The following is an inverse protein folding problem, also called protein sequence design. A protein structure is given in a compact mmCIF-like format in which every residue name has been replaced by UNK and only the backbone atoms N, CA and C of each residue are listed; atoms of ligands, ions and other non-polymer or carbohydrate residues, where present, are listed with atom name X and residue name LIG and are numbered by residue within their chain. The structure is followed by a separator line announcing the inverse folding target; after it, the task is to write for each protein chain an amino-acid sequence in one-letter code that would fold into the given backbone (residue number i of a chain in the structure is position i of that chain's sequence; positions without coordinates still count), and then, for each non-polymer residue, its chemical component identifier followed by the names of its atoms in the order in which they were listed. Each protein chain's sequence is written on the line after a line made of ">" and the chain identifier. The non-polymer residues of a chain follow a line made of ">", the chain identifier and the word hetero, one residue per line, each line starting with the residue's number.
data_IF_907296848943
#
_entry.id   IF_907296848943
#
_cell.length_a   1.000
_cell.length_b   1.000
_cell.length_c   1.000
_cell.angle_alpha   90.00
_cell.angle_beta   90.00
_cell.angle_gamma   90.00
#
_symmetry.space_group_name_H-M   'P 1'
#
loop_
_entity.id
_entity.type
_entity.pdbx_description
1 polymer ?
#
# COMPACT_ATOMS: atom_id res chain seq x y z
N UNK A 1 10.90 37.68 -29.93
CA UNK A 1 10.33 36.40 -30.58
C UNK A 1 10.82 35.77 -29.37
N UNK A 2 10.57 35.42 -27.85
CA UNK A 2 10.44 34.90 -26.70
C UNK A 2 9.18 34.65 -25.88
N UNK A 3 8.60 34.14 -26.44
CA UNK A 3 8.17 33.17 -25.08
C UNK A 3 7.85 31.50 -25.40
N UNK A 4 8.60 31.37 -24.66
CA UNK A 4 9.11 29.21 -25.00
C UNK A 4 10.03 28.54 -24.10
N UNK A 5 9.94 29.36 -22.76
CA UNK A 5 10.72 28.48 -21.31
C UNK A 5 10.87 28.64 -20.38
N UNK A 6 9.07 28.79 -19.94
CA UNK A 6 9.09 28.58 -18.19
C UNK A 6 7.74 27.94 -17.68
N UNK A 7 7.38 26.88 -18.65
CA UNK A 7 6.30 25.79 -18.22
C UNK A 7 7.13 24.52 -17.48
N UNK A 8 8.08 24.66 -17.55
CA UNK A 8 8.68 23.34 -17.37
C UNK A 8 9.02 22.67 -15.51
N UNK A 9 9.24 23.83 -14.66
CA UNK A 9 9.16 23.37 -13.05
C UNK A 9 8.35 22.94 -12.71
N UNK A 10 6.32 23.18 -12.95
CA UNK A 10 5.37 22.97 -12.85
C UNK A 10 5.21 21.73 -12.87
N UNK A 11 5.57 20.70 -13.81
CA UNK A 11 5.41 19.22 -13.85
C UNK A 11 5.99 18.13 -13.22
N UNK A 12 6.72 18.51 -12.34
CA UNK A 12 7.96 17.66 -11.96
C UNK A 12 7.09 18.16 -10.29
N UNK A 13 6.22 18.14 -9.66
CA UNK A 13 5.38 18.66 -8.36
C UNK A 13 4.23 17.60 -8.08
N UNK A 14 3.75 16.64 -9.84
CA UNK A 14 2.49 16.18 -9.54
C UNK A 14 3.08 14.99 -9.17
N UNK A 15 4.03 14.54 -8.23
CA UNK A 15 4.57 13.28 -7.70
C UNK A 15 3.01 13.01 -6.81
N UNK A 16 1.99 12.74 -6.71
CA UNK A 16 0.54 12.57 -6.37
C UNK A 16 1.34 11.89 -4.76
N UNK A 17 1.21 12.30 -3.60
CA UNK A 17 1.68 12.02 -2.26
C UNK A 17 1.35 10.61 -2.66
N UNK A 18 2.47 9.86 -1.76
CA UNK A 18 3.03 8.23 -1.83
C UNK A 18 1.31 7.48 -1.63
N UNK A 19 0.71 7.35 -2.70
CA UNK A 19 -0.94 6.78 -2.44
C UNK A 19 -1.04 5.33 -1.94
N UNK A 20 0.58 4.48 -2.02
CA UNK A 20 0.64 3.74 -1.11
C UNK A 20 0.67 3.61 0.50
N UNK A 21 0.95 4.98 0.98
CA UNK A 21 0.93 5.15 2.23
C UNK A 21 -0.75 5.08 2.69
N UNK A 22 -1.40 5.57 1.83
CA UNK A 22 -2.36 5.53 2.52
C UNK A 22 -3.49 4.54 1.56
N UNK A 23 -2.97 3.36 0.98
CA UNK A 23 -4.41 2.07 0.20
C UNK A 23 -4.82 1.40 1.91
N UNK A 24 -3.90 1.00 2.58
CA UNK A 24 -4.98 0.24 3.89
C UNK A 24 -6.34 1.29 4.18
N UNK A 25 -5.86 2.40 4.21
CA UNK A 25 -6.91 3.73 5.37
C UNK A 25 -8.24 3.85 4.02
N UNK A 26 -7.82 3.91 2.36
CA UNK A 26 -8.16 3.86 1.14
C UNK A 26 -9.41 2.43 1.73
N UNK A 27 -8.85 1.69 1.61
CA UNK A 27 -9.57 0.28 1.67
C UNK A 27 -10.64 -0.18 2.36
N UNK A 28 -9.63 0.40 4.29
CA UNK A 28 -11.19 0.63 4.89
C UNK A 28 -12.26 1.49 5.01
N UNK A 29 -12.04 2.48 4.05
CA UNK A 29 -12.73 3.73 3.02
C UNK A 29 -14.18 3.12 2.65
N UNK A 30 -13.61 2.02 1.73
CA UNK A 30 -14.75 0.84 1.21
C UNK A 30 -15.76 0.65 2.79
N UNK A 31 -15.53 -0.07 3.66
CA UNK A 31 -16.01 -0.59 4.48
C UNK A 31 -16.81 1.12 5.55
N UNK A 32 -16.27 2.02 5.61
CA UNK A 32 -16.47 2.88 6.28
C UNK A 32 -18.06 3.79 5.40
N UNK A 33 -18.10 3.43 3.92
CA UNK A 33 -19.07 3.97 3.59
C UNK A 33 -20.01 3.04 3.17
N UNK A 34 -19.81 1.70 3.24
CA UNK A 34 -20.95 0.83 3.55
C UNK A 34 -21.47 1.53 4.66
N UNK A 35 -21.28 1.16 5.54
CA UNK A 35 -21.92 1.27 7.16
C UNK A 35 -22.34 2.54 7.52
N UNK A 36 -21.92 3.61 6.70
CA UNK A 36 -22.38 4.78 6.95
C UNK A 36 -23.46 4.81 5.81
N UNK A 37 -23.81 4.10 4.88
CA UNK A 37 -25.22 3.87 4.05
C UNK A 37 -26.12 2.96 4.62
N UNK A 38 -25.82 2.34 5.30
CA UNK A 38 -26.62 1.20 6.15
C UNK A 38 -27.29 1.62 7.51
N UNK A 39 -26.63 2.74 8.15
CA UNK A 39 -26.47 3.12 9.61
C UNK A 39 -26.01 2.26 10.67
N UNK A 40 -25.17 1.29 10.42
CA UNK A 40 -24.60 0.39 11.11
C UNK A 40 -23.29 1.49 12.17
N UNK A 41 -23.84 2.60 12.59
CA UNK A 41 -23.23 3.38 14.20
C UNK A 41 -21.20 2.45 14.47
N UNK A 42 -22.13 1.15 15.19
CA UNK A 42 -21.25 0.65 15.76
C UNK A 42 -19.86 -0.25 14.71
N UNK A 43 -20.34 -0.76 13.62
CA UNK A 43 -19.57 -1.56 12.99
C UNK A 43 -18.68 -0.33 11.91
N UNK A 44 -19.62 0.82 11.49
CA UNK A 44 -18.99 2.44 11.42
C UNK A 44 -18.14 2.90 12.39
N UNK A 45 -18.04 2.85 13.31
CA UNK A 45 -16.76 3.10 14.45
C UNK A 45 -15.66 2.17 14.67
N UNK A 46 -15.74 0.92 14.45
CA UNK A 46 -14.99 -0.02 14.11
C UNK A 46 -13.74 0.39 13.09
N UNK A 47 -14.64 0.86 12.09
CA UNK A 47 -13.56 0.79 10.61
C UNK A 47 -12.81 2.29 10.41
N UNK A 48 -13.79 3.09 11.34
CA UNK A 48 -12.97 4.68 11.33
C UNK A 48 -11.68 3.86 12.33
N UNK A 49 -12.12 3.26 13.60
CA UNK A 49 -10.48 3.01 13.92
C UNK A 49 -9.83 1.93 13.52
N UNK A 50 -10.82 0.91 12.77
CA UNK A 50 -8.84 0.15 11.53
C UNK A 50 -8.28 1.35 10.72
N UNK A 51 -9.29 2.43 10.10
CA UNK A 51 -8.41 3.68 9.35
C UNK A 51 -7.43 4.24 9.93
N UNK A 52 -7.58 4.26 11.37
CA UNK A 52 -6.42 5.18 11.79
C UNK A 52 -5.40 4.09 12.50
N UNK A 53 -5.46 2.38 12.85
CA UNK A 53 -4.57 1.39 12.92
C UNK A 53 -3.93 1.57 11.98
N UNK A 54 -4.39 1.64 10.71
CA UNK A 54 -3.45 1.70 9.06
C UNK A 54 -2.60 3.08 9.28
N UNK A 55 -3.02 3.72 9.60
CA UNK A 55 -1.77 5.02 9.25
C UNK A 55 -0.95 4.87 10.39
N UNK A 56 -1.27 4.53 11.84
CA UNK A 56 -0.10 4.46 13.01
C UNK A 56 0.39 3.53 13.02
N UNK A 57 0.06 1.85 11.90
CA UNK A 57 1.19 0.83 11.89
C UNK A 57 1.53 0.46 11.21
N UNK A 58 1.62 1.78 9.58
CA UNK A 58 2.19 1.23 8.66
C UNK A 58 2.85 2.32 7.98
N UNK A 59 1.43 4.04 7.79
CA UNK A 59 2.13 5.02 7.43
C UNK A 59 3.08 6.03 7.93
N UNK A 60 2.78 5.83 9.17
CA UNK A 60 3.97 6.49 10.33
C UNK A 60 5.02 5.90 10.30
N UNK A 61 5.51 4.55 10.65
CA UNK A 61 6.89 4.25 9.90
C UNK A 61 7.15 3.65 8.78
N UNK A 62 6.55 4.03 7.47
CA UNK A 62 6.50 4.32 6.78
C UNK A 62 7.49 5.50 6.25
N UNK A 63 6.91 6.16 6.70
CA UNK A 63 7.19 7.36 6.54
C UNK A 63 8.76 8.20 7.40
N UNK A 64 9.08 7.42 8.90
CA UNK A 64 9.80 7.87 9.58
C UNK A 64 11.06 7.11 8.84
N UNK A 65 10.87 5.41 8.40
CA UNK A 65 11.83 5.08 7.58
C UNK A 65 12.37 6.04 6.36
N UNK A 66 11.29 6.75 5.55
CA UNK A 66 12.15 7.55 4.58
C UNK A 66 12.51 8.74 5.20
N UNK A 67 11.66 9.34 5.23
CA UNK A 67 12.41 10.41 6.40
C UNK A 67 14.10 10.52 7.16
N UNK A 68 14.29 9.63 7.63
CA UNK A 68 15.38 9.25 8.42
C UNK A 68 16.42 8.84 7.22
N UNK A 69 16.01 8.08 6.38
CA UNK A 69 17.09 8.15 5.33
C UNK A 69 17.61 9.27 4.55
N UNK A 70 15.86 10.04 4.13
CA UNK A 70 16.53 11.53 3.65
C UNK A 70 17.18 12.27 4.13
N UNK A 71 17.38 12.62 5.77
CA UNK A 71 17.73 13.35 6.62
C UNK A 71 18.98 12.69 6.15
N UNK A 72 19.80 11.71 6.71
CA UNK A 72 21.12 10.67 6.92
C UNK A 72 21.64 11.33 5.30
N UNK A 73 21.48 11.04 4.35
CA UNK A 73 21.87 11.54 3.04
C UNK A 73 22.01 12.91 2.55
N UNK A 74 21.44 13.70 3.22
CA UNK A 74 21.62 15.37 2.91
C UNK A 74 20.39 15.75 1.83
N UNK A 75 19.46 14.61 1.47
CA UNK A 75 18.30 15.00 0.81
C UNK A 75 17.29 16.05 1.15
N UNK A 76 17.22 16.94 1.34
CA UNK A 76 16.49 18.52 1.50
C UNK A 76 15.59 18.51 1.27
N UNK A 77 15.27 18.61 0.03
CA UNK A 77 13.85 18.31 -0.62
C UNK A 77 12.81 17.41 -0.02
N UNK A 78 13.61 16.09 -0.57
CA UNK A 78 12.47 14.80 0.02
C UNK A 78 12.25 14.51 1.77
N UNK A 79 13.52 15.28 2.80
CA UNK A 79 13.09 15.46 4.07
C UNK A 79 11.43 16.45 4.26
N UNK A 80 11.57 17.79 3.81
CA UNK A 80 10.97 18.52 3.84
C UNK A 80 9.33 17.93 3.25
N UNK A 81 8.97 16.96 1.59
CA UNK A 81 8.24 16.00 1.30
C UNK A 81 7.50 15.50 2.45
N UNK A 82 8.63 14.84 3.08
CA UNK A 82 8.55 13.45 4.19
C UNK A 82 7.83 13.91 5.67
N UNK A 83 7.90 15.55 5.59
CA UNK A 83 7.90 16.05 6.83
C UNK A 83 6.07 16.97 6.82
N UNK A 84 5.95 17.05 5.74
CA UNK A 84 4.56 17.50 4.93
C UNK A 84 3.47 16.10 4.72
N UNK A 85 4.07 14.74 4.37
CA UNK A 85 3.72 14.08 4.23
C UNK A 85 3.10 13.71 6.03
N UNK A 86 4.22 13.19 6.94
CA UNK A 86 4.09 12.71 8.44
C UNK A 86 3.01 14.03 8.91
N UNK A 87 2.70 15.11 8.76
CA UNK A 87 1.98 15.92 9.64
C UNK A 87 0.27 15.88 8.49
N UNK A 88 0.59 15.28 7.50
CA UNK A 88 -0.82 14.81 6.71
C UNK A 88 -1.35 13.42 7.32
N UNK A 89 -0.63 12.97 7.32
CA UNK A 89 -0.60 11.07 8.23
C UNK A 89 -1.79 11.42 9.81
N UNK A 90 -0.89 12.53 10.58
CA UNK A 90 -1.31 12.79 11.29
C UNK A 90 -3.18 13.32 11.67
N UNK A 91 -3.36 14.52 10.46
CA UNK A 91 -4.54 14.94 9.96
C UNK A 91 -5.85 13.76 10.46
N UNK A 92 -5.19 12.84 9.42
CA UNK A 92 -6.01 11.86 8.81
C UNK A 92 -5.85 10.95 10.07
N UNK A 93 -5.24 10.86 10.68
CA UNK A 93 -5.40 9.94 11.88
C UNK A 93 -6.62 10.37 13.16
N UNK A 94 -6.06 12.04 13.65
CA UNK A 94 -7.14 12.40 14.14
C UNK A 94 -8.58 12.22 13.54
N UNK A 95 -8.53 12.74 12.29
CA UNK A 95 -10.16 13.09 11.40
C UNK A 95 -10.55 11.42 12.00
N UNK A 96 -10.20 10.40 11.35
CA UNK A 96 -10.55 8.95 11.90
C UNK A 96 -11.55 8.23 13.27
N UNK A 97 -10.48 8.75 14.19
CA UNK A 97 -10.13 8.95 15.55
C UNK A 97 -11.49 9.46 15.82
N UNK A 98 -11.96 10.90 15.66
CA UNK A 98 -12.79 12.02 15.93
C UNK A 98 -14.41 11.07 15.06
N UNK A 99 -13.99 10.83 13.97
CA UNK A 99 -15.56 10.29 13.44
C UNK A 99 -16.10 8.79 14.27
N UNK A 100 -14.76 7.84 14.73
CA UNK A 100 -15.00 6.53 15.56
C UNK A 100 -15.83 7.43 16.62
N UNK A 101 -15.27 8.16 17.44
CA UNK A 101 -15.58 8.53 18.49
C UNK A 101 -17.38 9.11 18.13
N UNK A 102 -17.79 9.78 16.99
CA UNK A 102 -19.16 10.25 16.82
C UNK A 102 -19.76 8.96 16.94
N UNK A 103 -19.41 8.35 16.20
CA UNK A 103 -19.95 6.95 15.36
C UNK A 103 -20.80 6.29 16.77
N UNK A 104 -19.62 5.67 18.06
CA UNK A 104 -19.92 5.12 19.16
C UNK A 104 -21.03 5.69 19.71
N UNK A 105 -21.15 7.11 19.71
CA UNK A 105 -22.11 7.78 20.53
C UNK A 105 -23.54 7.19 19.88
N UNK A 106 -23.81 7.30 18.70
CA UNK A 106 -25.00 6.57 18.36
C UNK A 106 -25.31 5.47 18.16
N UNK A 107 -24.23 4.28 18.55
CA UNK A 107 -24.49 2.38 18.37
C UNK A 107 -25.85 2.16 18.70
N UNK A 108 -26.31 1.29 18.66
CA UNK A 108 -27.60 0.79 19.15
C UNK A 108 -26.57 -0.71 18.54
N UNK A 109 -25.76 -1.29 18.05
CA UNK A 109 -25.17 -2.63 17.33
C UNK A 109 -24.76 -3.71 18.32
N UNK A 110 -25.52 -4.34 18.45
CA UNK A 110 -24.79 -5.47 19.70
C UNK A 110 -23.20 -6.00 19.71
N UNK A 111 -23.17 -6.53 20.63
CA UNK A 111 -21.71 -7.02 21.06
C UNK A 111 -21.37 -7.86 20.44
N UNK A 112 -22.28 -8.58 20.47
CA UNK A 112 -22.18 -10.26 19.32
C UNK A 112 -21.84 -10.00 17.63
N UNK A 113 -22.39 -8.75 17.48
CA UNK A 113 -22.12 -8.63 16.01
C UNK A 113 -20.67 -7.07 15.54
N UNK A 114 -20.08 -6.91 16.60
CA UNK A 114 -19.24 -6.07 17.06
C UNK A 114 -18.07 -7.13 16.96
N UNK A 115 -17.62 -8.02 17.77
CA UNK A 115 -17.00 -9.25 17.83
C UNK A 115 -16.41 -9.71 16.83
N UNK A 116 -17.61 -10.10 15.28
CA UNK A 116 -18.04 -10.69 14.29
C UNK A 116 -17.13 -9.79 13.66
N UNK A 117 -17.30 -8.27 13.52
CA UNK A 117 -16.75 -7.15 13.07
C UNK A 117 -15.08 -7.37 13.24
N UNK A 118 -14.66 -7.18 14.70
CA UNK A 118 -13.67 -7.15 14.82
C UNK A 118 -12.43 -7.91 14.56
N UNK A 119 -12.97 -9.28 14.84
CA UNK A 119 -12.35 -10.72 14.01
C UNK A 119 -12.08 -10.31 12.53
N UNK A 120 -13.01 -9.74 11.84
CA UNK A 120 -12.89 -9.30 10.24
C UNK A 120 -11.25 -7.95 10.10
N UNK A 121 -11.86 -7.01 10.94
CA UNK A 121 -10.82 -6.08 10.98
C UNK A 121 -9.17 -6.72 11.55
N UNK A 122 -9.07 -7.58 12.22
CA UNK A 122 -7.99 -8.23 12.48
C UNK A 122 -7.23 -8.55 11.49
N UNK A 123 -8.28 -9.69 10.39
CA UNK A 123 -7.76 -10.55 9.50
C UNK A 123 -7.21 -9.16 8.18
N UNK A 124 -8.28 -8.05 8.28
CA UNK A 124 -8.25 -7.23 7.46
C UNK A 124 -6.47 -6.56 7.69
N UNK A 125 -6.31 -6.12 8.69
CA UNK A 125 -4.93 -5.57 9.43
C UNK A 125 -3.58 -6.54 8.95
N UNK A 126 -3.77 -7.73 9.37
CA UNK A 126 -2.80 -8.33 9.37
C UNK A 126 -2.55 -9.04 7.52
N UNK A 127 -3.69 -8.73 7.17
CA UNK A 127 -3.64 -8.62 5.04
C UNK A 127 -2.67 -7.43 4.48
N UNK A 128 -3.48 -6.11 5.12
CA UNK A 128 -2.13 -4.95 5.16
C UNK A 128 -1.15 -4.74 5.36
N UNK A 129 -0.41 -5.22 6.41
CA UNK A 129 0.53 -4.98 7.46
C UNK A 129 2.20 -5.58 6.17
N UNK A 130 1.97 -6.44 5.67
CA UNK A 130 2.89 -7.06 4.91
C UNK A 130 3.19 -6.83 4.08
N UNK A 131 1.24 -6.38 3.16
CA UNK A 131 1.55 -5.90 1.59
C UNK A 131 2.36 -4.85 1.35
N UNK A 132 2.60 -3.87 2.24
CA UNK A 132 3.84 -2.76 1.85
C UNK A 132 4.98 -3.25 1.38
N UNK A 133 5.74 -3.81 2.48
CA UNK A 133 7.33 -4.34 2.38
C UNK A 133 7.18 -4.99 1.20
N UNK A 134 6.38 -5.92 1.08
CA UNK A 134 5.80 -6.95 -0.12
C UNK A 134 5.99 -6.37 -1.56
N UNK A 135 5.36 -5.17 -1.78
CA UNK A 135 5.46 -4.45 -3.06
C UNK A 135 6.21 -3.39 -3.01
N UNK A 136 7.44 -3.14 -2.31
CA UNK A 136 8.51 -1.93 -1.41
C UNK A 136 8.35 -1.86 -3.31
N UNK A 137 9.18 -2.71 -3.88
CA UNK A 137 9.43 -2.56 -5.59
C UNK A 137 8.85 -1.90 -6.11
N UNK A 138 7.53 -2.20 -6.42
CA UNK A 138 6.94 -1.91 -7.29
C UNK A 138 6.06 -0.61 -7.04
N UNK A 139 5.90 0.03 -5.76
CA UNK A 139 5.39 0.99 -5.08
C UNK A 139 5.70 2.11 -4.55
N UNK A 140 5.72 3.47 -4.35
CA UNK A 140 6.01 4.08 -3.50
C UNK A 140 7.33 4.61 -3.41
N UNK A 141 8.28 4.48 -2.46
CA UNK A 141 9.83 5.70 -2.23
C UNK A 141 10.84 4.39 -3.63
N UNK A 142 10.68 3.07 -3.90
CA UNK A 142 11.69 2.78 -4.63
C UNK A 142 11.45 3.22 -6.09
N UNK A 143 10.60 2.76 -6.48
CA UNK A 143 10.17 3.96 -7.88
C UNK A 143 10.14 5.43 -8.17
N UNK A 144 9.70 5.58 -7.50
CA UNK A 144 9.82 7.27 -7.59
C UNK A 144 11.27 7.70 -6.95
N UNK A 145 12.38 7.38 -6.05
CA UNK A 145 13.51 7.44 -5.59
C UNK A 145 14.28 6.61 -5.60
N UNK A 146 14.44 5.65 -5.67
CA UNK A 146 15.72 5.02 -5.48
C UNK A 146 16.15 4.48 -7.03
N UNK A 147 14.94 4.44 -7.58
CA UNK A 147 14.65 3.45 -9.22
C UNK A 147 15.41 4.80 -9.66
N UNK A 148 14.91 5.87 -9.39
CA UNK A 148 15.73 7.25 -10.39
C UNK A 148 17.16 7.72 -10.55
N UNK A 149 17.42 7.42 -8.80
CA UNK A 149 18.81 7.99 -8.42
C UNK A 149 19.59 6.74 -9.21
N UNK A 150 19.13 5.32 -9.10
CA UNK A 150 20.04 4.42 -9.58
C UNK A 150 20.19 4.31 -11.22
N UNK A 151 19.27 4.54 -11.88
CA UNK A 151 19.21 5.14 -13.33
C UNK A 151 20.14 6.42 -13.56
N UNK A 152 20.48 7.67 -12.99
CA UNK A 152 20.90 8.40 -12.95
C UNK A 152 22.66 8.28 -12.55
N UNK A 153 22.93 7.39 -11.68
CA UNK A 153 24.42 6.76 -11.34
C UNK A 153 24.63 6.03 -12.57
N UNK A 154 24.15 4.89 -13.15
CA UNK A 154 23.96 3.81 -14.14
C UNK A 154 24.55 5.00 -15.47
N UNK A 155 23.77 5.67 -15.82
CA UNK A 155 23.99 6.96 -16.86
C UNK A 155 25.35 7.74 -16.36
N UNK A 156 25.78 7.81 -15.55
CA UNK A 156 26.99 8.09 -15.26
C UNK A 156 28.12 7.29 -15.19
N UNK A 157 27.53 5.79 -15.51
CA UNK A 157 29.06 4.85 -15.24
C UNK A 157 29.00 4.42 -14.10
N UNK A 158 28.61 5.39 -12.62
CA UNK A 158 28.76 5.19 -11.54
C UNK A 158 28.28 3.70 -10.54
N UNK A 159 28.82 2.76 -11.11
CA UNK A 159 28.25 1.54 -10.74
C UNK A 159 28.44 1.15 -8.89
N UNK A 160 29.70 1.62 -8.61
CA UNK A 160 29.64 1.65 -7.09
C UNK A 160 28.36 2.49 -6.23
N UNK A 161 27.93 3.65 -7.16
CA UNK A 161 27.00 4.16 -6.42
C UNK A 161 25.09 3.52 -6.19
N UNK A 162 25.37 3.14 -7.96
CA UNK A 162 23.63 2.32 -8.05
C UNK A 162 24.34 1.02 -7.07
N UNK A 163 25.01 -0.08 -7.01
CA UNK A 163 25.25 -0.78 -6.28
C UNK A 163 24.88 -0.68 -4.52
N UNK A 164 25.55 0.69 -4.21
CA UNK A 164 24.83 1.24 -2.99
C UNK A 164 23.54 1.81 -2.57
N UNK A 165 22.40 2.23 -3.94
CA UNK A 165 21.79 2.67 -3.95
C UNK A 165 20.71 1.59 -3.85
N UNK A 166 21.11 0.63 -4.47
CA UNK A 166 20.05 -0.61 -4.13
C UNK A 166 20.45 -1.41 -3.01
N UNK A 167 21.43 -1.78 -2.35
CA UNK A 167 21.81 -2.07 -1.17
C UNK A 167 20.77 -1.32 0.00
N UNK A 168 20.86 0.43 0.16
CA UNK A 168 20.19 1.10 0.58
C UNK A 168 18.73 0.85 0.50
N UNK A 169 18.09 0.36 -0.42
CA UNK A 169 16.95 0.00 -0.88
C UNK A 169 16.19 -0.80 -0.06
N UNK A 170 17.59 -2.35 0.01
CA UNK A 170 17.12 -3.58 0.64
C UNK A 170 17.13 -3.47 1.75
N UNK A 171 17.95 -2.59 2.48
CA UNK A 171 18.03 -2.64 3.53
C UNK A 171 16.71 -1.70 4.50
N UNK A 172 16.28 -1.01 4.00
CA UNK A 172 14.89 0.18 3.73
C UNK A 172 13.72 -1.34 4.02
N UNK A 173 14.00 -1.77 2.72
CA UNK A 173 12.74 -2.99 3.05
C UNK A 173 13.21 -3.81 4.22
N UNK A 174 14.04 -4.56 4.62
CA UNK A 174 14.13 -5.10 5.28
C UNK A 174 13.62 -4.25 6.15
N UNK A 175 13.89 -3.05 7.24
CA UNK A 175 13.55 -2.16 8.14
C UNK A 175 11.93 -2.07 7.90
N UNK A 176 10.98 -2.31 7.00
CA UNK A 176 9.78 -1.97 7.02
C UNK A 176 9.27 -3.73 7.50
N UNK A 177 9.72 -4.22 7.08
CA UNK A 177 9.75 -5.77 7.69
C UNK A 177 9.68 -6.03 9.44
N UNK A 178 10.74 -5.11 9.61
CA UNK A 178 10.76 -4.96 11.16
C UNK A 178 10.00 -4.37 11.73
N UNK A 179 9.45 -3.05 11.76
CA UNK A 179 9.02 -2.07 12.19
C UNK A 179 7.21 -2.39 11.92
N UNK A 180 6.77 -3.28 11.01
CA UNK A 180 5.46 -3.43 10.45
C UNK A 180 4.92 -4.76 10.50
N UNK A 181 5.01 -5.73 9.98
CA UNK A 181 4.36 -6.94 10.57
C UNK A 181 5.26 -7.65 11.87
N UNK A 182 6.46 -7.47 11.73
CA UNK A 182 6.95 -7.92 12.92
C UNK A 182 6.71 -7.64 14.42
N UNK A 183 6.72 -6.43 14.31
CA UNK A 183 6.43 -5.29 15.50
C UNK A 183 4.92 -5.48 15.73
N UNK A 184 3.77 -6.20 14.88
CA UNK A 184 2.97 -6.31 15.20
C UNK A 184 2.56 -7.81 15.99
N UNK A 185 3.60 -8.37 15.75
CA UNK A 185 3.41 -9.58 15.82
C UNK A 185 3.28 -10.66 14.62
N UNK A 186 3.30 -10.30 13.66
CA UNK A 186 2.63 -11.34 12.55
C UNK A 186 4.56 -12.49 12.60
N UNK A 187 3.76 -14.04 12.40
CA UNK A 187 4.85 -14.89 12.52
C UNK A 187 5.49 -15.33 10.96
N UNK A 188 6.63 -15.40 10.44
CA UNK A 188 7.18 -15.76 9.43
C UNK A 188 7.85 -14.65 8.39
N UNK A 189 7.59 -13.32 9.39
CA UNK A 189 7.79 -12.02 8.11
C UNK A 189 9.98 -11.94 9.01
N UNK A 190 10.31 -12.96 9.67
CA UNK A 190 11.53 -12.29 9.63
C UNK A 190 12.72 -13.28 8.79
N UNK A 191 11.62 -14.31 8.43
CA UNK A 191 12.92 -14.76 6.71
C UNK A 191 13.09 -13.82 5.64
N UNK A 192 11.56 -12.70 5.65
CA UNK A 192 12.18 -11.41 4.56
C UNK A 192 12.80 -10.40 5.51
N UNK A 193 12.67 -10.39 6.12
CA UNK A 193 14.26 -8.87 6.57
C UNK A 193 15.39 -9.78 6.33
N UNK A 194 15.76 -10.67 6.49
CA UNK A 194 16.76 -11.41 6.83
C UNK A 194 17.45 -11.62 5.77
N UNK A 195 17.09 -12.00 4.47
CA UNK A 195 17.13 -12.05 3.51
C UNK A 195 17.29 -11.28 2.34
N UNK A 196 16.62 -10.25 2.66
CA UNK A 196 16.85 -8.73 2.03
C UNK A 196 18.18 -7.76 3.11
N UNK A 197 18.78 -8.58 4.30
CA UNK A 197 19.75 -7.72 4.65
C UNK A 197 20.43 -8.64 4.06
N UNK A 198 20.51 -9.84 4.31
CA UNK A 198 21.91 -10.31 3.20
C UNK A 198 22.05 -9.82 1.66
N UNK A 199 21.33 -9.58 1.36
CA UNK A 199 20.88 -8.92 0.09
C UNK A 199 21.68 -7.45 -0.02
N UNK A 200 21.22 -7.03 1.02
CA UNK A 200 22.17 -5.27 1.29
C UNK A 200 23.78 -5.57 1.51
N UNK A 201 24.10 -6.11 2.62
CA UNK A 201 25.38 -7.08 2.87
C UNK A 201 25.64 -7.04 1.44
N UNK A 202 25.14 -8.36 0.50
CA UNK A 202 26.30 -8.62 -0.66
C UNK A 202 26.12 -7.21 -1.38
N UNK A 203 25.16 -6.51 -2.02
CA UNK A 203 25.04 -5.62 -2.75
C UNK A 203 26.42 -4.82 -2.32
N UNK A 204 26.92 -3.95 -0.64
CA UNK A 204 27.61 -3.42 -0.82
C UNK A 204 29.09 -3.72 -0.69
N UNK A 205 29.31 -5.43 -0.07
CA UNK A 205 30.53 -5.82 -0.60
C UNK A 205 31.33 -5.93 -2.02
N UNK A 206 29.81 -6.14 -3.28
CA UNK A 206 30.21 -6.14 -4.57
C UNK A 206 30.96 -4.41 -5.01
N UNK A 207 29.64 -3.32 -4.66
CA UNK A 207 30.39 -2.15 -4.66
C UNK A 207 31.69 -1.72 -4.12
N UNK A 208 31.95 -2.56 -3.06
CA UNK A 208 33.40 -2.13 -2.77
C UNK A 208 34.67 -2.88 -3.72
N UNK A 209 34.28 -3.54 -4.65
CA UNK A 209 35.06 -4.82 -5.97
C UNK A 209 35.54 -3.72 -6.90
N UNK A 210 34.66 -2.61 -6.55
CA UNK A 210 34.68 -1.38 -7.97
C UNK A 210 34.39 -2.25 -9.14
N UNK A 211 33.51 -2.81 -9.37
CA UNK A 211 32.99 -3.26 -10.75
C UNK A 211 32.99 -2.61 -12.00
N UNK A 212 33.36 -2.81 -12.71
CA UNK A 212 33.01 -1.79 -14.37
C UNK A 212 31.96 -2.27 -15.01
N UNK A 213 31.42 -3.41 -14.67
CA UNK A 213 29.52 -3.05 -15.00
C UNK A 213 28.83 -3.81 -14.10
N UNK A 214 27.32 -3.86 -14.19
CA UNK A 214 26.69 -4.03 -12.70
C UNK A 214 26.36 -5.84 -13.33
N UNK A 215 26.69 -6.64 -11.75
CA UNK A 215 26.47 -7.58 -11.96
C UNK A 215 25.17 -7.62 -11.71
N UNK A 216 24.49 -9.14 -12.01
CA UNK A 216 22.88 -9.58 -12.15
C UNK A 216 22.32 -10.05 -10.65
N UNK A 217 23.26 -9.41 -9.72
CA UNK A 217 22.74 -9.55 -8.44
C UNK A 217 21.89 -8.17 -8.23
N UNK A 218 22.24 -6.75 -8.77
CA UNK A 218 21.54 -6.02 -8.84
C UNK A 218 19.28 -6.26 -8.67
N UNK A 219 19.60 -6.80 -9.35
CA UNK A 219 17.71 -7.02 -9.78
C UNK A 219 16.70 -7.83 -8.91
N UNK A 220 18.00 -9.01 -8.18
CA UNK A 220 17.32 -9.70 -7.58
C UNK A 220 16.14 -9.33 -6.41
N UNK A 221 16.42 -8.16 -5.43
CA UNK A 221 15.47 -7.47 -4.35
C UNK A 221 13.88 -7.67 -4.69
N UNK A 222 13.69 -7.75 -6.26
CA UNK A 222 12.30 -7.56 -6.52
C UNK A 222 11.56 -8.70 -6.67
N UNK A 223 12.71 -10.08 -6.29
CA UNK A 223 12.39 -10.98 -6.73
C UNK A 223 11.93 -12.01 -5.36
N UNK A 224 12.65 -11.64 -4.35
CA UNK A 224 12.37 -11.89 -2.94
C UNK A 224 10.94 -12.52 -2.38
N UNK A 225 10.05 -11.36 -2.28
CA UNK A 225 8.03 -11.56 -2.24
C UNK A 225 7.85 -12.31 -2.89
N UNK A 226 8.33 -13.06 -3.67
CA UNK A 226 7.69 -14.36 -4.86
C UNK A 226 8.06 -15.40 -4.25
N UNK A 227 9.61 -15.21 -3.91
CA UNK A 227 10.13 -16.99 -3.92
C UNK A 227 9.78 -17.23 -1.93
N UNK A 228 9.66 -16.80 -1.34
CA UNK A 228 9.39 -16.56 0.13
C UNK A 228 7.73 -16.93 0.35
N UNK A 229 6.94 -17.08 -0.75
CA UNK A 229 5.65 -17.40 -0.83
C UNK A 229 4.80 -16.83 0.79
N UNK A 230 4.74 -15.86 0.88
CA UNK A 230 3.99 -15.60 2.27
C UNK A 230 2.42 -16.13 1.80
N UNK A 231 1.59 -16.27 2.55
CA UNK A 231 0.52 -17.39 2.68
C UNK A 231 -0.51 -15.76 3.09
N UNK A 232 -0.73 -15.70 2.19
CA UNK A 232 -2.47 -14.97 1.75
C UNK A 232 -3.01 -14.67 0.75
N UNK A 233 -2.27 -14.33 -0.41
CA UNK A 233 -2.27 -13.93 -1.81
C UNK A 233 -2.96 -15.84 -2.62
N UNK A 234 -4.76 -15.05 -2.62
CA UNK A 234 -5.33 -16.38 -3.20
C UNK A 234 -5.39 -17.03 -4.53
N UNK A 235 -5.59 -17.81 -4.84
CA UNK A 235 -5.08 -18.60 -5.99
C UNK A 235 -5.62 -18.02 -6.88
N UNK A 236 -5.06 -17.71 -8.45
CA UNK A 236 -5.52 -17.18 -9.70
C UNK A 236 -7.07 -17.72 -9.84
N UNK A 237 -7.35 -18.60 -10.01
CA UNK A 237 -8.68 -19.51 -9.87
C UNK A 237 -9.80 -18.57 -9.34
N UNK A 238 -9.53 -18.36 -7.79
CA UNK A 238 -10.27 -18.05 -7.06
C UNK A 238 -10.43 -16.56 -7.34
N UNK A 239 -9.86 -15.80 -8.33
CA UNK A 239 -9.69 -14.30 -8.32
C UNK A 239 -10.44 -14.38 -9.80
N UNK A 240 -10.50 -15.11 -10.54
CA UNK A 240 -11.05 -14.84 -11.77
C UNK A 240 -12.78 -15.52 -11.30
N UNK A 241 -12.81 -16.79 -10.17
CA UNK A 241 -14.21 -16.82 -9.95
C UNK A 241 -14.86 -16.09 -9.35
N UNK A 242 -14.40 -15.14 -8.73
CA UNK A 242 -14.83 -13.75 -7.99
C UNK A 242 -15.45 -12.41 -8.46
N UNK A 243 -14.07 -12.74 -10.03
CA UNK A 243 -14.69 -11.35 -11.39
C UNK A 243 -16.08 -11.98 -11.30
N UNK A 244 -16.08 -12.95 -11.89
CA UNK A 244 -17.50 -13.57 -12.97
C UNK A 244 -18.67 -12.88 -11.93
N UNK A 245 -18.45 -13.79 -10.56
CA UNK A 245 -19.29 -13.19 -9.10
C UNK A 245 -19.80 -11.78 -9.69
N UNK A 246 -18.89 -11.16 -9.77
CA UNK A 246 -19.01 -9.21 -9.46
C UNK A 246 -19.54 -8.92 -10.86
N UNK A 247 -19.16 -9.08 -12.00
CA UNK A 247 -19.57 -9.23 -12.99
C UNK A 247 -21.35 -9.31 -13.31
N UNK A 248 -21.24 -10.66 -12.38
CA UNK A 248 -22.81 -11.00 -12.91
C UNK A 248 -24.11 -10.72 -12.06
N UNK A 249 -23.80 -10.04 -10.64
CA UNK A 249 -24.71 -8.99 -9.98
C UNK A 249 -25.34 -7.92 -11.37
N UNK A 250 -26.51 -7.92 -10.34
CA UNK A 250 -27.53 -6.73 -11.56
C UNK A 250 -27.09 -5.03 -11.33
N UNK A 251 -26.56 -4.76 -10.08
CA UNK A 251 -26.34 -3.63 -9.11
C UNK A 251 -25.04 -3.10 -10.25
N UNK A 252 -24.07 -4.28 -10.36
CA UNK A 252 -22.77 -3.87 -11.24
C UNK A 252 -23.42 -3.82 -12.69
N UNK A 253 -23.91 -4.78 -13.04
CA UNK A 253 -24.67 -4.42 -14.99
C UNK A 253 -25.05 -3.28 -15.28
N UNK A 254 -26.38 -2.85 -14.05
CA UNK A 254 -26.72 -1.43 -14.05
C UNK A 254 -25.42 -0.50 -13.92
N UNK A 255 -24.74 0.06 -13.10
CA UNK A 255 -23.86 1.27 -13.07
C UNK A 255 -23.08 0.52 -14.08
N UNK A 256 -22.41 -0.22 -15.14
CA UNK A 256 -21.48 -0.52 -15.93
C UNK A 256 -22.10 -0.25 -17.28
N UNK A 257 -23.57 -0.26 -17.57
CA UNK A 257 -24.20 -0.58 -18.75
C UNK A 257 -23.77 0.84 -19.86
N UNK A 258 -23.43 1.70 -19.51
CA UNK A 258 -23.11 2.57 -20.12
C UNK A 258 -21.64 2.80 -20.54
N UNK A 259 -20.63 2.10 -19.78
CA UNK A 259 -19.67 2.58 -19.60
C UNK A 259 -18.76 1.60 -20.63
N UNK A 260 -17.74 2.35 -21.42
CA UNK A 260 -16.68 1.87 -22.29
C UNK A 260 -15.44 1.77 -21.76
N UNK A 261 -14.44 0.65 -22.00
CA UNK A 261 -13.09 0.72 -21.30
C UNK A 261 -13.27 0.07 -19.82
N UNK A 262 -14.14 -0.43 -19.39
CA UNK A 262 -14.19 -1.03 -18.15
C UNK A 262 -12.94 -1.97 -17.60
N UNK A 263 -12.25 -1.56 -16.79
CA UNK A 263 -11.05 -2.76 -15.98
C UNK A 263 -11.44 -3.32 -14.60
N UNK A 264 -11.32 -4.46 -14.46
CA UNK A 264 -12.04 -4.82 -13.03
C UNK A 264 -10.62 -5.24 -12.37
N UNK A 265 -10.71 -5.07 -11.47
CA UNK A 265 -9.73 -5.26 -10.31
C UNK A 265 -9.68 -5.84 -9.11
N UNK A 266 -9.59 -6.99 -8.50
CA UNK A 266 -9.70 -8.23 -7.57
C UNK A 266 -9.04 -8.05 -6.72
N UNK A 267 -9.47 -7.59 -5.48
CA UNK A 267 -8.35 -7.30 -4.09
C UNK A 267 -9.09 -8.36 -2.82
N UNK A 268 -8.32 -9.22 -2.73
CA UNK A 268 -8.58 -9.52 -1.45
C UNK A 268 -8.06 -9.17 0.18
N UNK A 269 -8.71 -8.74 0.71
CA UNK A 269 -8.79 -8.49 2.59
C UNK A 269 -8.85 -9.25 3.48
N UNK A 270 -8.18 -10.28 3.41
CA UNK A 270 -8.33 -11.47 4.03
C UNK A 270 -9.54 -12.06 4.52
N UNK A 271 -10.51 -11.49 4.43
CA UNK A 271 -12.06 -11.73 5.26
C UNK A 271 -13.47 -11.98 3.95
N UNK A 272 -12.73 -10.83 2.61
CA UNK A 272 -13.74 -10.45 1.77
C UNK A 272 -13.09 -10.23 0.31
N UNK A 273 -13.09 -10.30 -0.62
CA UNK A 273 -13.12 -9.42 -1.98
C UNK A 273 -13.60 -8.24 -2.33
N UNK A 274 -12.71 -7.54 -2.56
CA UNK A 274 -12.82 -6.33 -3.12
C UNK A 274 -13.41 -6.24 -4.81
N UNK A 275 -13.84 -6.02 -5.70
CA UNK A 275 -13.45 -6.11 -6.74
C UNK A 275 -13.93 -4.21 -7.40
N UNK A 276 -12.82 -3.29 -7.56
CA UNK A 276 -13.31 -2.37 -8.06
C UNK A 276 -12.90 -2.10 -9.81
N UNK A 277 -14.15 -1.64 -10.32
CA UNK A 277 -14.52 -1.78 -12.08
C UNK A 277 -14.06 0.11 -11.96
N UNK A 278 -12.84 0.42 -12.76
CA UNK A 278 -12.35 1.39 -13.08
C UNK A 278 -12.23 2.03 -14.67
N UNK A 279 -12.59 2.64 -15.42
CA UNK A 279 -12.56 3.81 -16.10
C UNK A 279 -11.08 4.72 -16.08
N UNK A 280 -10.74 4.77 -17.37
CA UNK A 280 -9.69 5.98 -17.67
C UNK A 280 -9.91 7.21 -17.62
N UNK A 281 -11.05 7.34 -18.02
CA UNK A 281 -11.89 8.46 -17.97
C UNK A 281 -12.31 9.08 -16.84
N UNK A 282 -12.90 8.10 -15.69
CA UNK A 282 -14.30 8.53 -14.86
C UNK A 282 -13.58 7.92 -13.29
N UNK A 283 -12.15 7.37 -13.35
CA UNK A 283 -12.10 6.97 -12.08
C UNK A 283 -12.75 5.41 -12.00
N UNK A 284 -13.45 5.32 -10.85
CA UNK A 284 -14.25 3.73 -10.12
C UNK A 284 -15.32 4.26 -10.43
N UNK A 285 -16.14 3.28 -10.81
CA UNK A 285 -17.27 3.15 -11.58
C UNK A 285 -18.26 2.34 -10.65
N UNK A 286 -18.33 1.46 -10.33
CA UNK A 286 -18.30 0.62 -9.04
C UNK A 286 -17.64 -0.25 -8.38
N UNK A 287 -17.83 -0.38 -7.24
CA UNK A 287 -16.97 -1.35 -6.09
C UNK A 287 -18.21 -2.27 -5.59
N UNK A 288 -17.81 -3.91 -5.95
CA UNK A 288 -18.59 -4.71 -5.43
C UNK A 288 -17.67 -5.24 -3.75
N UNK A 289 -18.36 -5.44 -2.76
CA UNK A 289 -18.15 -6.57 -1.45
C UNK A 289 -18.15 -7.68 -1.38
N UNK A 290 -17.38 -9.06 -1.66
CA UNK A 290 -18.00 -10.61 -1.68
C UNK A 290 -17.00 -11.42 -0.60
N UNK A 291 -18.39 -11.56 0.47
CA UNK A 291 -17.49 -12.41 1.14
C UNK A 291 -17.02 -13.45 0.87
N UNK A 292 -15.88 -14.06 1.70
CA UNK A 292 -14.72 -14.91 0.99
C UNK A 292 -15.46 -16.17 1.39
N UNK A 293 -16.11 -16.79 2.38
CA UNK A 293 -16.59 -17.89 2.59
C UNK A 293 -17.38 -18.17 1.96
N UNK A 294 -18.72 -17.14 1.75
CA UNK A 294 -19.96 -17.68 1.10
C UNK A 294 -19.80 -17.18 -0.46
N UNK A 295 -19.00 -16.76 -1.16
CA UNK A 295 -18.95 -15.87 -2.11
C UNK A 295 -20.21 -15.38 -2.50
N UNK A 296 -20.82 -14.66 -1.63
CA UNK A 296 -21.93 -13.72 -1.88
C UNK A 296 -21.68 -12.49 -2.54
N UNK A 297 -22.09 -11.60 -2.44
CA UNK A 297 -21.94 -9.86 -2.63
C UNK A 297 -22.49 -9.08 -1.80
N UNK A 298 -21.85 -9.05 -0.86
CA UNK A 298 -22.57 -8.34 0.36
C UNK A 298 -22.72 -7.14 -0.15
N UNK A 299 -22.09 -6.44 -0.75
CA UNK A 299 -22.94 -4.93 -1.13
C UNK A 299 -22.18 -4.46 -2.83
N UNK A 300 -22.62 -3.37 -3.17
CA UNK A 300 -22.31 -3.06 -4.44
C UNK A 300 -22.85 -1.39 -4.95
N UNK A 301 -21.59 -0.60 -4.96
CA UNK A 301 -21.88 0.74 -5.12
C UNK A 301 -20.64 2.06 -5.89
#
# INVERSE_FOLDING_TARGET
>A
MIRALFLLPFFLLIAQPCIAIREGTATAGIFIKRYERSGDFGKLALWHEAAAECLARISVPMNEIAHDYYRRHGYKQWVARSEKEAREIQEYYEYHRKRAKIAWQKSETSELALDAERENIEKFIATWLPRYPDRFYEFGIYPTFFRKQREIAEQKGDYVKALLLEADAAEMCATQYEKIPIAYGLKDYQKHRDVYRQHASLLQNLAQQNLKILPAEIDKGKQIPDALETCLSPSRRKADAVLHIAKSDTRVKTALRTQRGVHAYPLFQGFVWIVAFFSHSRGNIAVAIIDEKTMKVLDVF
#
